data_IF_755651625428
#
_entry.id   IF_755651625428
#
_cell.length_a   1.000
_cell.length_b   1.000
_cell.length_c   1.000
_cell.angle_alpha   90.00
_cell.angle_beta   90.00
_cell.angle_gamma   90.00
#
_symmetry.space_group_name_H-M   'P 1'
#
loop_
_entity.id
_entity.type
_entity.pdbx_description
1 polymer ?
#
# COMPACT_ATOMS: atom_id res chain seq x y z
N UNK A 1 9.15 15.01 -21.22
CA UNK A 1 9.32 13.38 -20.87
C UNK A 1 8.02 13.22 -20.36
N UNK A 2 7.66 11.92 -20.23
CA UNK A 2 5.80 11.91 -19.93
C UNK A 2 6.03 10.64 -18.59
N UNK A 3 4.45 10.78 -17.67
CA UNK A 3 4.41 10.07 -16.63
C UNK A 3 4.38 8.49 -17.37
N UNK A 4 4.80 7.26 -16.33
CA UNK A 4 4.69 6.68 -16.61
C UNK A 4 3.61 5.65 -15.69
N UNK A 5 2.60 5.48 -16.92
CA UNK A 5 1.15 4.75 -16.36
C UNK A 5 1.55 2.87 -16.42
N UNK A 6 1.15 2.57 -15.34
CA UNK A 6 0.71 1.02 -15.22
C UNK A 6 0.12 0.67 -15.54
N UNK A 7 0.02 -0.93 -16.39
CA UNK A 7 -0.94 -1.68 -16.35
C UNK A 7 -1.14 -2.41 -14.70
N UNK A 8 -2.50 -2.14 -14.31
CA UNK A 8 -3.05 -3.48 -13.20
C UNK A 8 -2.14 -4.60 -13.08
N UNK A 9 -1.95 -5.36 -11.81
CA UNK A 9 -1.20 -6.75 -11.75
C UNK A 9 -2.29 -7.64 -10.91
N UNK A 10 -3.34 -8.11 -10.88
CA UNK A 10 -3.96 -8.99 -10.11
C UNK A 10 -3.70 -9.95 -9.31
N UNK A 11 -3.56 -10.15 -8.08
CA UNK A 11 -3.51 -11.06 -7.49
C UNK A 11 -4.96 -12.06 -6.83
N UNK A 12 -5.23 -12.94 -6.79
CA UNK A 12 -6.02 -14.29 -6.30
C UNK A 12 -5.42 -14.28 -4.75
N UNK A 13 -6.59 -13.97 -3.60
CA UNK A 13 -7.04 -14.54 -2.87
C UNK A 13 -8.06 -14.92 -2.24
N UNK A 14 -7.62 -15.88 -1.31
CA UNK A 14 -8.80 -16.83 -1.06
C UNK A 14 -9.81 -15.96 0.03
N UNK A 15 -9.28 -14.55 0.30
CA UNK A 15 -10.34 -13.35 0.72
C UNK A 15 -10.44 -12.57 -0.34
N UNK A 16 -10.27 -12.65 -1.54
CA UNK A 16 -10.34 -11.18 -2.35
C UNK A 16 -11.76 -11.79 -2.93
N UNK A 17 -12.40 -10.55 -4.04
CA UNK A 17 -13.71 -10.61 -4.33
C UNK A 17 -13.48 -9.84 -5.50
N UNK A 18 -14.99 -9.47 -6.23
CA UNK A 18 -14.62 -8.73 -7.39
C UNK A 18 -15.08 -6.83 -7.11
N UNK A 19 -15.22 -6.35 -5.95
CA UNK A 19 -15.05 -4.88 -5.69
C UNK A 19 -14.01 -4.46 -6.77
N UNK A 20 -13.13 -4.64 -6.93
CA UNK A 20 -12.14 -3.89 -7.93
C UNK A 20 -12.23 -3.95 -9.28
N UNK A 21 -13.52 -4.70 -9.87
CA UNK A 21 -14.32 -4.59 -10.96
C UNK A 21 -15.68 -3.49 -10.88
N UNK A 22 -16.41 -3.52 -10.08
CA UNK A 22 -17.22 -2.90 -9.77
C UNK A 22 -17.01 -1.52 -9.28
N UNK A 23 -15.59 -1.15 -8.77
CA UNK A 23 -15.33 0.49 -7.88
C UNK A 23 -14.69 0.90 -8.91
N UNK A 24 -13.09 0.13 -9.54
CA UNK A 24 -12.80 0.76 -10.43
C UNK A 24 -13.22 0.57 -11.81
N UNK A 25 -13.97 -0.28 -12.23
CA UNK A 25 -14.13 -1.03 -13.75
C UNK A 25 -13.01 -1.78 -14.35
N UNK A 26 -11.91 -2.86 -13.33
CA UNK A 26 -10.82 -3.30 -14.10
C UNK A 26 -11.32 -4.74 -14.38
N UNK A 27 -10.73 -4.93 -15.61
CA UNK A 27 -11.11 -6.18 -16.38
C UNK A 27 -10.53 -7.12 -15.31
N UNK A 28 -11.05 -7.81 -14.73
CA UNK A 28 -10.57 -9.14 -13.80
C UNK A 28 -10.52 -10.46 -14.26
N UNK A 29 -9.62 -11.24 -14.06
CA UNK A 29 -9.65 -12.65 -14.27
C UNK A 29 -10.44 -14.06 -13.81
N UNK A 30 -11.11 -13.44 -12.39
CA UNK A 30 -11.77 -14.42 -12.06
C UNK A 30 -12.61 -13.15 -10.96
N UNK A 31 -13.22 -14.08 -9.68
CA UNK A 31 -14.33 -13.18 -8.86
C UNK A 31 -13.40 -13.29 -7.15
N UNK A 32 -12.50 -13.51 -7.19
CA UNK A 32 -11.32 -14.26 -6.46
C UNK A 32 -9.69 -13.00 -6.04
N UNK A 33 -9.95 -11.88 -6.36
CA UNK A 33 -9.25 -10.55 -7.00
C UNK A 33 -8.68 -10.35 -5.83
N UNK A 34 -7.96 -10.63 -4.89
CA UNK A 34 -7.84 -9.98 -3.30
C UNK A 34 -6.80 -8.41 -3.21
N UNK A 35 -5.71 -8.55 -4.19
CA UNK A 35 -5.00 -7.35 -4.64
C UNK A 35 -4.72 -7.09 -5.91
N UNK A 36 -5.04 -5.28 -6.08
CA UNK A 36 -4.34 -4.59 -7.26
C UNK A 36 -2.62 -4.15 -7.08
N UNK A 37 -1.56 -5.11 -7.91
CA UNK A 37 -0.47 -4.62 -7.73
C UNK A 37 -0.24 -3.02 -8.76
N UNK A 38 -0.96 -2.38 -8.12
CA UNK A 38 -1.03 -0.85 -8.89
C UNK A 38 0.23 -0.66 -9.19
N UNK A 39 1.46 -0.38 -8.86
CA UNK A 39 2.81 0.41 -9.03
C UNK A 39 4.12 -0.93 -8.08
N UNK A 40 4.32 -1.81 -8.64
CA UNK A 40 5.15 -2.80 -8.09
C UNK A 40 6.55 -2.91 -9.04
N UNK A 41 7.94 -3.04 -8.59
CA UNK A 41 8.82 -4.23 -9.42
C UNK A 41 9.19 -5.25 -8.66
N UNK A 42 8.14 -5.49 -7.69
CA UNK A 42 8.39 -7.27 -7.05
C UNK A 42 8.19 -8.06 -7.79
N UNK A 43 9.37 -9.00 -7.62
CA UNK A 43 9.25 -10.06 -8.64
C UNK A 43 7.86 -11.20 -8.42
N UNK A 44 6.54 -11.11 -7.75
CA UNK A 44 5.64 -11.95 -7.39
C UNK A 44 4.94 -10.97 -8.79
N UNK A 45 4.70 -9.94 -8.98
CA UNK A 45 4.03 -9.19 -9.17
C UNK A 45 4.47 -7.62 -9.89
N UNK A 46 5.22 -8.08 -11.14
CA UNK A 46 6.17 -6.62 -11.58
C UNK A 46 5.50 -6.00 -12.36
N UNK A 47 4.87 -4.49 -12.03
CA UNK A 47 4.20 -4.13 -13.38
C UNK A 47 5.12 -3.39 -14.64
N UNK A 48 3.80 -3.13 -15.44
CA UNK A 48 4.86 -3.41 -16.94
C UNK A 48 3.76 -1.78 -17.46
N UNK A 49 4.42 -0.84 -18.26
CA UNK A 49 4.44 0.40 -18.82
C UNK A 49 3.62 0.38 -19.35
N UNK A 50 2.42 1.37 -19.71
CA UNK A 50 1.55 1.21 -20.48
C UNK A 50 1.55 1.96 -21.86
N UNK A 51 2.43 3.03 -21.79
CA UNK A 51 2.85 4.22 -22.25
C UNK A 51 3.79 4.81 -22.82
N UNK A 52 4.20 5.32 -24.10
CA UNK A 52 5.24 5.97 -23.91
C UNK A 52 6.46 5.43 -24.78
N UNK A 53 8.03 5.78 -24.90
CA UNK A 53 8.57 5.26 -25.06
C UNK A 53 9.10 4.00 -24.16
N UNK A 54 9.01 4.07 -23.36
CA UNK A 54 9.39 2.68 -22.25
C UNK A 54 7.99 1.36 -22.17
N UNK A 55 6.85 1.61 -23.71
CA UNK A 55 4.93 0.84 -22.91
C UNK A 55 6.57 -0.68 -23.30
N UNK A 56 5.47 -1.65 -21.97
CA UNK A 56 6.10 -2.79 -22.59
C UNK A 56 7.46 -3.69 -21.53
N UNK A 57 7.96 -2.84 -20.71
CA UNK A 57 9.33 -2.77 -20.22
C UNK A 57 8.39 -2.82 -18.85
N UNK A 58 9.19 -3.55 -18.11
CA UNK A 58 8.52 -3.52 -16.59
C UNK A 58 8.93 -2.54 -15.70
N UNK A 59 8.51 -2.12 -14.45
CA UNK A 59 9.23 -2.11 -13.27
C UNK A 59 10.16 -1.81 -12.98
N UNK A 60 10.76 -3.28 -12.80
CA UNK A 60 12.12 -3.97 -12.26
C UNK A 60 13.69 -3.30 -13.77
N UNK A 61 13.11 -3.37 -15.05
CA UNK A 61 13.59 -3.13 -15.84
C UNK A 61 14.19 -1.45 -16.19
N UNK A 62 13.36 -0.88 -15.93
CA UNK A 62 13.44 0.74 -15.73
C UNK A 62 14.58 1.13 -14.55
N UNK A 63 14.20 0.12 -13.19
CA UNK A 63 15.00 1.06 -12.43
C UNK A 63 16.66 0.21 -12.12
N UNK A 64 16.43 -0.59 -12.86
CA UNK A 64 17.77 -1.34 -13.28
C UNK A 64 18.61 -0.70 -14.36
N UNK A 65 17.59 -0.41 -15.41
CA UNK A 65 18.76 0.24 -16.65
C UNK A 65 18.58 1.73 -16.81
N UNK A 66 17.65 2.69 -16.45
CA UNK A 66 17.20 4.06 -16.35
C UNK A 66 17.19 4.81 -15.00
N UNK A 67 18.35 4.27 -13.80
CA UNK A 67 18.04 5.46 -12.68
C UNK A 67 17.92 6.63 -12.83
N UNK A 68 18.44 7.56 -14.05
CA UNK A 68 17.91 8.76 -14.52
C UNK A 68 16.69 9.29 -13.99
N UNK A 69 15.55 8.37 -14.56
CA UNK A 69 14.06 8.20 -13.74
C UNK A 69 13.31 8.23 -12.39
N UNK A 70 14.98 7.83 -12.07
CA UNK A 70 14.62 7.38 -10.29
C UNK A 70 15.88 8.41 -9.63
N UNK A 71 16.40 9.78 -9.61
CA UNK A 71 17.26 10.40 -9.41
C UNK A 71 18.61 9.76 -9.12
N UNK A 72 18.98 8.47 -9.50
CA UNK A 72 20.22 7.99 -9.69
C UNK A 72 20.19 7.35 -8.16
N UNK A 73 19.43 6.97 -7.71
CA UNK A 73 19.09 6.01 -6.29
C UNK A 73 20.34 4.87 -6.67
N UNK A 74 21.02 4.70 -5.40
CA UNK A 74 21.81 3.39 -5.54
C UNK A 74 21.22 1.72 -4.75
N UNK A 75 20.03 2.13 -4.18
CA UNK A 75 19.23 1.19 -3.86
C UNK A 75 19.11 -0.26 -4.69
N UNK A 76 19.20 -1.28 -4.27
CA UNK A 76 19.40 -2.98 -5.27
C UNK A 76 18.00 -3.03 -6.20
N UNK A 77 16.49 -2.34 -5.67
CA UNK A 77 15.69 -2.63 -6.06
C UNK A 77 14.64 -1.55 -5.50
N UNK A 78 13.65 -1.14 -6.86
CA UNK A 78 12.88 -0.26 -6.39
C UNK A 78 12.15 -0.16 -5.25
N UNK A 79 11.68 1.07 -4.07
CA UNK A 79 11.91 0.45 -2.97
C UNK A 79 10.58 0.24 -2.41
N UNK A 80 9.63 0.84 -2.79
CA UNK A 80 8.58 1.07 -2.60
C UNK A 80 7.19 -0.22 -3.40
N UNK A 81 6.40 -0.33 -3.10
CA UNK A 81 5.20 -1.11 -3.19
C UNK A 81 3.62 -0.76 -2.97
N UNK A 82 3.00 -0.27 -4.20
CA UNK A 82 1.70 0.40 -4.47
C UNK A 82 0.80 -0.88 -4.52
N UNK A 83 -0.33 -0.75 -3.48
CA UNK A 83 -1.46 -2.04 -3.35
C UNK A 83 -3.10 -0.84 -3.45
N UNK A 84 -3.99 -1.43 -3.60
CA UNK A 84 -5.51 -1.66 -3.86
C UNK A 84 -5.85 -2.90 -3.33
N UNK A 85 -6.45 -3.23 -1.93
CA UNK A 85 -6.90 -4.38 -1.51
C UNK A 85 -8.25 -4.37 -0.93
N UNK A 86 -9.42 -5.43 -1.74
CA UNK A 86 -11.14 -5.83 -1.92
C UNK A 86 -10.85 -6.45 -0.77
N UNK A 87 -10.73 -6.72 0.50
CA UNK A 87 -11.18 -7.44 1.45
C UNK A 87 -12.54 -8.03 1.62
N UNK A 88 -12.81 -9.21 0.57
CA UNK A 88 -14.17 -9.44 1.15
C UNK A 88 -14.57 -10.39 2.16
N UNK A 89 -13.32 -11.12 2.53
CA UNK A 89 -13.11 -11.35 3.92
C UNK A 89 -12.37 -11.41 4.64
N UNK A 90 -12.16 -11.78 5.84
CA UNK A 90 -10.95 -11.07 7.02
C UNK A 90 -9.33 -11.20 6.58
N UNK A 91 -8.59 -10.87 6.09
CA UNK A 91 -7.35 -11.01 6.09
C UNK A 91 -6.74 -11.65 7.21
N UNK A 92 -6.16 -12.62 7.15
CA UNK A 92 -4.92 -13.09 8.19
C UNK A 92 -4.51 -12.05 9.26
N UNK A 93 -4.40 -12.64 10.74
CA UNK A 93 -3.78 -11.73 11.40
C UNK A 93 -2.28 -11.50 11.07
N UNK A 94 -1.45 -10.96 10.93
CA UNK A 94 -0.12 -10.96 10.95
C UNK A 94 0.93 -9.84 11.04
N UNK A 95 2.07 -9.97 11.18
CA UNK A 95 3.39 -8.89 11.85
C UNK A 95 4.33 -9.15 10.49
N UNK A 96 4.92 -7.79 9.86
CA UNK A 96 5.94 -7.83 9.04
C UNK A 96 7.53 -7.53 10.03
N UNK A 97 8.47 -7.58 9.18
CA UNK A 97 9.61 -7.52 10.02
C UNK A 97 10.35 -6.32 9.25
N UNK A 98 11.17 -5.70 10.50
CA UNK A 98 11.83 -4.83 10.16
C UNK A 98 12.99 -5.38 8.62
N UNK A 99 14.00 -4.14 8.39
CA UNK A 99 14.86 -4.37 7.53
C UNK A 99 16.14 -5.23 7.24
N UNK A 100 16.35 -5.46 8.85
CA UNK A 100 17.62 -6.32 9.14
C UNK A 100 16.79 -7.64 9.35
N UNK A 101 15.81 -8.30 10.16
CA UNK A 101 15.50 -9.35 9.95
C UNK A 101 14.86 -9.93 8.45
N UNK A 102 14.37 -8.87 7.78
CA UNK A 102 13.54 -9.72 6.56
C UNK A 102 15.42 -9.55 5.79
N UNK A 103 16.11 -8.91 6.12
CA UNK A 103 16.95 -9.17 4.92
C UNK A 103 17.88 -10.70 5.45
N UNK A 104 18.06 -10.98 6.84
CA UNK A 104 18.70 -12.16 7.32
C UNK A 104 18.09 -13.30 7.02
N UNK A 105 16.91 -13.00 7.26
CA UNK A 105 15.74 -14.27 7.29
C UNK A 105 15.12 -14.78 5.62
N UNK A 106 14.84 -14.00 4.74
CA UNK A 106 13.98 -14.05 3.73
C UNK A 106 14.97 -13.29 2.44
N UNK A 107 15.96 -12.29 2.69
CA UNK A 107 16.35 -11.97 1.53
C UNK A 107 15.85 -10.67 0.89
N UNK A 108 14.71 -10.73 1.37
CA UNK A 108 14.05 -9.24 1.10
C UNK A 108 14.34 -8.01 2.17
N UNK A 109 13.29 -6.92 1.64
CA UNK A 109 13.25 -5.57 2.32
C UNK A 109 12.76 -6.18 4.06
N UNK A 110 12.41 -5.58 5.14
CA UNK A 110 11.27 -5.32 5.79
C UNK A 110 10.07 -4.73 5.39
N UNK A 111 9.10 -4.69 5.70
CA UNK A 111 7.67 -4.56 5.51
C UNK A 111 6.87 -3.13 6.29
N UNK A 112 7.47 -2.33 6.42
CA UNK A 112 6.87 -1.06 6.95
C UNK A 112 5.77 -0.50 6.08
N UNK A 113 4.46 -0.23 6.35
CA UNK A 113 3.30 0.30 5.39
C UNK A 113 2.88 0.92 5.95
N UNK A 114 1.52 1.50 5.21
CA UNK A 114 0.27 2.32 5.51
C UNK A 114 -0.54 2.19 4.99
N UNK A 115 -2.02 2.28 5.22
CA UNK A 115 -3.08 2.08 5.01
C UNK A 115 -3.96 3.61 4.29
N UNK A 116 -4.39 3.65 3.18
CA UNK A 116 -5.66 4.40 3.19
C UNK A 116 -6.85 4.17 2.68
N UNK A 117 -8.28 4.27 3.88
CA UNK A 117 -9.13 3.55 4.10
C UNK A 117 -10.01 4.14 2.81
N UNK A 118 -9.92 3.63 1.53
CA UNK A 118 -10.54 4.01 0.25
C UNK A 118 -12.17 3.81 0.57
N UNK A 119 -12.50 2.49 1.21
CA UNK A 119 -14.28 2.19 1.77
C UNK A 119 -14.03 1.64 2.17
N UNK A 120 -15.29 1.48 3.24
CA UNK A 120 -15.53 0.42 3.90
C UNK A 120 -17.01 0.31 4.80
N UNK A 121 -17.35 -0.49 4.65
CA UNK A 121 -18.66 -1.49 5.32
C UNK A 121 -19.38 -0.69 6.52
N UNK A 122 -20.34 -0.53 6.86
CA UNK A 122 -20.67 -0.10 8.11
C UNK A 122 -20.56 -1.40 8.98
N UNK A 123 -19.71 -0.70 9.93
CA UNK A 123 -19.25 -1.46 10.98
C UNK A 123 -17.88 -2.48 10.85
N UNK A 124 -17.47 -2.22 9.68
CA UNK A 124 -15.81 -2.56 9.53
C UNK A 124 -15.40 -2.07 10.51
N UNK A 125 -14.07 -3.68 10.89
CA UNK A 125 -13.04 -3.09 11.51
C UNK A 125 -11.53 -3.68 11.22
N UNK A 126 -10.23 -3.03 11.77
CA UNK A 126 -9.32 -3.73 11.47
C UNK A 126 -8.71 -3.84 12.66
N UNK A 127 -8.02 -5.51 12.79
CA UNK A 127 -7.10 -4.96 13.88
C UNK A 127 -6.15 -4.40 13.93
N UNK A 128 -5.47 -3.74 14.77
CA UNK A 128 -4.67 -2.83 15.05
C UNK A 128 -3.66 -2.74 16.38
N UNK A 129 -2.86 -3.54 16.93
CA UNK A 129 -1.95 -4.29 17.99
C UNK A 129 -2.41 -4.69 18.77
N UNK A 130 -1.50 -5.13 19.83
CA UNK A 130 -2.52 -6.43 20.80
C UNK A 130 -2.24 -5.61 22.43
N UNK A 131 -2.67 -6.47 23.14
CA UNK A 131 -2.97 -6.35 24.74
C UNK A 131 -1.66 -6.57 25.48
N UNK A 132 -0.78 -7.75 25.05
CA UNK A 132 0.45 -8.65 26.02
C UNK A 132 1.62 -7.53 26.25
N UNK A 133 1.91 -7.59 27.00
CA UNK A 133 2.80 -7.16 27.82
C UNK A 133 4.31 -7.34 27.99
N UNK A 134 4.63 -8.19 27.59
CA UNK A 134 5.55 -9.09 27.23
C UNK A 134 5.37 -9.98 26.30
N UNK A 135 7.56 -10.66 25.57
CA UNK A 135 7.20 -11.28 24.45
C UNK A 135 6.46 -12.93 24.57
N UNK A 136 6.43 -13.19 26.39
CA UNK A 136 6.32 -14.49 26.55
C UNK A 136 4.32 -14.50 26.90
N UNK A 137 4.31 -13.53 27.34
CA UNK A 137 2.59 -13.32 27.49
C UNK A 137 1.96 -13.12 26.22
N UNK A 138 2.87 -12.49 25.56
CA UNK A 138 2.34 -12.78 23.46
C UNK A 138 1.76 -14.24 23.63
N UNK A 139 3.44 -14.90 23.43
CA UNK A 139 3.44 -16.20 22.99
C UNK A 139 2.28 -17.13 23.89
N UNK A 140 2.30 -17.31 24.95
CA UNK A 140 1.60 -17.77 25.86
C UNK A 140 -0.32 -17.57 24.90
N UNK A 141 -0.50 -16.10 24.93
CA UNK A 141 -1.94 -16.27 24.24
C UNK A 141 -2.13 -16.47 22.94
N UNK A 142 -1.26 -16.06 21.89
CA UNK A 142 -1.39 -17.10 20.66
C UNK A 142 -1.33 -18.38 20.99
N UNK A 143 -0.38 -19.11 21.67
CA UNK A 143 -0.54 -20.87 21.95
C UNK A 143 -2.00 -21.39 22.36
N UNK A 144 -2.17 -20.41 23.19
CA UNK A 144 -3.51 -20.90 23.85
C UNK A 144 -4.55 -20.41 22.92
N UNK A 145 -4.40 -19.62 21.89
CA UNK A 145 -6.04 -19.03 21.23
C UNK A 145 -6.77 -17.89 21.63
N UNK A 146 -6.06 -17.02 22.57
CA UNK A 146 -6.95 -16.42 23.08
C UNK A 146 -7.09 -14.84 22.63
N UNK A 147 -7.69 -15.36 21.14
CA UNK A 147 -7.69 -14.33 20.28
C UNK A 147 -8.13 -12.29 20.34
N UNK A 148 -9.75 -12.65 20.93
CA UNK A 148 -10.41 -11.38 21.56
C UNK A 148 -9.57 -11.00 22.52
N UNK A 149 -8.73 -12.03 23.35
CA UNK A 149 -8.15 -10.91 24.70
C UNK A 149 -7.15 -10.84 24.35
N UNK A 150 -6.75 -11.16 23.26
CA UNK A 150 -4.80 -10.70 22.68
C UNK A 150 -5.28 -9.33 21.45
N UNK A 151 -5.93 -9.55 20.81
CA UNK A 151 -5.73 -8.75 19.72
C UNK A 151 -6.91 -7.30 19.53
N UNK A 152 -6.29 -6.26 19.64
CA UNK A 152 -7.27 -4.74 19.46
C UNK A 152 -7.49 -4.62 18.22
N UNK A 153 -9.50 -4.66 18.03
CA UNK A 153 -10.32 -4.47 17.10
C UNK A 153 -10.24 -2.56 16.94
N UNK A 154 -10.37 -2.19 15.97
CA UNK A 154 -10.38 -0.20 15.43
C UNK A 154 -11.45 -0.51 14.44
N UNK A 155 -12.88 0.14 14.83
CA UNK A 155 -13.75 0.06 13.70
C UNK A 155 -12.66 1.33 13.00
N UNK A 156 -13.43 1.58 11.71
CA UNK A 156 -13.34 2.00 9.96
C UNK A 156 -14.15 2.75 9.60
N UNK A 157 -13.44 3.56 8.46
CA UNK A 157 -14.59 4.50 7.88
C UNK A 157 -13.71 4.93 6.31
N UNK A 158 -14.19 5.09 5.51
CA UNK A 158 -13.78 5.61 4.49
C UNK A 158 -13.31 7.15 4.94
N UNK A 159 -11.87 7.28 4.56
CA UNK A 159 -11.03 8.81 4.58
C UNK A 159 -9.80 8.66 5.59
N UNK A 160 -10.45 7.44 6.69
CA UNK A 160 -9.45 7.17 7.80
C UNK A 160 -8.25 6.73 7.17
N UNK A 161 -6.85 6.65 7.72
CA UNK A 161 -5.58 6.82 7.46
C UNK A 161 -4.69 5.63 8.62
N UNK A 162 -3.63 4.92 8.35
CA UNK A 162 -3.59 4.37 9.36
C UNK A 162 -1.74 4.32 8.80
N UNK A 163 -1.03 4.26 9.92
CA UNK A 163 0.32 3.98 9.69
C UNK A 163 0.77 2.61 10.18
N UNK A 164 1.57 1.55 9.31
CA UNK A 164 2.09 0.54 10.17
C UNK A 164 3.14 0.06 10.16
N UNK A 165 3.89 0.42 11.19
CA UNK A 165 5.06 0.00 11.28
C UNK A 165 5.39 -1.41 11.23
N UNK A 166 6.62 -1.77 10.92
CA UNK A 166 7.15 -3.18 11.17
C UNK A 166 7.35 -3.71 12.54
N UNK A 167 6.92 -4.95 12.77
CA UNK A 167 6.45 -5.53 14.33
C UNK A 167 5.32 -5.08 14.69
N UNK A 168 4.40 -4.29 13.88
CA UNK A 168 3.17 -4.44 14.34
C UNK A 168 1.65 -5.50 13.80
N UNK A 169 1.42 -6.02 15.32
CA UNK A 169 0.27 -7.10 14.66
C UNK A 169 -0.90 -6.41 14.47
N UNK A 170 -1.36 -6.98 13.06
CA UNK A 170 -2.55 -6.25 12.16
C UNK A 170 -3.12 -7.49 11.35
N UNK A 171 -4.22 -6.86 11.04
CA UNK A 171 -5.59 -7.41 9.48
C UNK A 171 -6.45 -6.86 9.35
N UNK A 172 -6.63 -6.48 7.73
CA UNK A 172 -7.83 -6.08 7.42
C UNK A 172 -8.69 -6.75 7.44
N UNK A 173 -9.93 -6.01 8.00
CA UNK A 173 -11.07 -6.80 8.25
C UNK A 173 -12.35 -6.96 7.23
N UNK A 174 -12.95 -7.62 6.77
CA UNK A 174 -13.80 -7.78 5.75
C UNK A 174 -14.34 -6.20 5.64
N UNK A 175 -15.23 -6.14 4.32
CA UNK A 175 -15.64 -4.93 4.14
C UNK A 175 -15.04 -3.73 4.05
N UNK A 176 -13.92 -3.94 3.64
CA UNK A 176 -12.54 -3.02 3.75
C UNK A 176 -11.93 -2.77 2.29
N UNK A 177 -12.11 -1.76 1.92
CA UNK A 177 -11.29 -1.77 0.30
C UNK A 177 -9.80 -0.73 0.96
N UNK A 178 -8.99 -0.37 0.84
CA UNK A 178 -7.92 0.15 1.05
C UNK A 178 -6.69 0.65 -0.22
N UNK A 179 -5.77 1.62 0.02
CA UNK A 179 -4.86 1.41 -1.02
C UNK A 179 -3.86 1.63 0.38
N UNK A 180 -2.86 0.74 -0.21
CA UNK A 180 -1.50 0.84 0.32
C UNK A 180 -0.36 0.66 -0.17
N UNK A 181 0.57 1.53 0.96
CA UNK A 181 1.60 2.05 0.53
C UNK A 181 2.63 1.61 1.56
N UNK A 182 3.77 0.33 0.79
CA UNK A 182 4.95 -0.32 1.40
C UNK A 182 5.77 -0.25 1.12
N UNK A 183 7.13 -0.55 1.96
CA UNK A 183 8.34 -1.07 1.37
C UNK A 183 7.75 -1.99 -0.35
N UNK A 184 8.71 -2.49 -0.99
CA UNK A 184 8.28 -3.69 -1.14
C UNK A 184 9.10 -4.66 -1.14
N UNK A 185 8.56 -5.50 -0.21
CA UNK A 185 8.83 -6.45 0.49
C UNK A 185 7.23 -7.81 0.39
N UNK A 186 7.10 -9.03 0.14
CA UNK A 186 6.05 -9.68 0.13
C UNK A 186 5.91 -10.90 1.77
N UNK A 187 6.99 -10.12 2.27
CA UNK A 187 7.30 -10.62 3.52
C UNK A 187 6.36 -11.03 4.71
N UNK A 188 5.27 -12.03 4.89
CA UNK A 188 4.56 -11.69 5.95
C UNK A 188 4.05 -12.97 6.90
N UNK A 189 4.55 -12.49 8.10
CA UNK A 189 4.57 -13.95 9.18
C UNK A 189 2.76 -13.79 9.45
N UNK A 190 1.98 -15.24 9.11
CA UNK A 190 1.00 -14.82 9.28
C UNK A 190 0.93 -15.52 11.00
N UNK A 191 0.09 -15.18 12.06
CA UNK A 191 0.19 -15.08 13.52
C UNK A 191 -1.80 -16.01 13.53
N UNK A 192 -2.49 -15.64 13.03
CA UNK A 192 -4.22 -16.40 13.15
C UNK A 192 -4.65 -16.32 11.48
N UNK A 193 -5.16 -17.09 11.35
CA UNK A 193 -5.91 -17.41 9.88
C UNK A 193 -7.87 -17.61 10.22
N UNK A 194 -8.49 -17.80 11.36
CA UNK A 194 -9.63 -17.99 11.20
C UNK A 194 -9.85 -19.72 11.18
N UNK A 195 -8.66 -20.53 11.18
CA UNK A 195 -8.75 -21.58 10.97
C UNK A 195 -9.46 -21.93 9.91
N UNK A 196 -8.97 -21.28 9.07
CA UNK A 196 -10.23 -21.33 7.47
C UNK A 196 -9.27 -22.93 7.09
N UNK A 197 -9.96 -23.06 5.70
CA UNK A 197 -9.18 -24.16 5.29
C UNK A 197 -9.54 -24.18 3.62
N UNK A 198 -8.54 -24.41 2.90
CA UNK A 198 -8.67 -24.63 1.44
C UNK A 198 -10.00 -25.73 1.12
N UNK A 199 -10.49 -25.95 -0.18
CA UNK A 199 -10.63 -27.00 -1.05
C UNK A 199 -10.20 -28.19 -0.78
N UNK A 200 -9.44 -28.35 -0.18
CA UNK A 200 -8.96 -29.34 -0.27
C UNK A 200 -8.92 -30.07 2.09
N UNK A 201 -9.37 -29.20 2.62
CA UNK A 201 -9.64 -29.01 3.61
C UNK A 201 -7.73 -28.72 4.86
N UNK A 202 -7.27 -27.89 4.03
CA UNK A 202 -6.04 -27.80 4.31
C UNK A 202 -5.73 -26.44 5.29
N UNK A 203 -5.31 -26.11 6.58
CA UNK A 203 -5.33 -24.60 6.72
C UNK A 203 -4.03 -24.05 5.86
N UNK A 204 -3.93 -22.64 6.36
CA UNK A 204 -2.66 -22.21 5.63
C UNK A 204 -1.89 -22.48 6.79
N UNK A 205 -0.35 -21.95 6.40
CA UNK A 205 0.65 -21.98 7.35
C UNK A 205 0.60 -20.20 8.09
N UNK A 206 1.15 -21.11 9.50
CA UNK A 206 1.45 -19.56 10.48
C UNK A 206 2.75 -20.02 10.46
N UNK A 207 3.15 -18.88 11.34
CA UNK A 207 4.76 -18.56 11.44
C UNK A 207 4.69 -17.79 12.82
N UNK A 208 4.64 -19.04 13.48
CA UNK A 208 4.56 -18.23 14.76
C UNK A 208 5.94 -17.96 15.54
N UNK A 209 6.62 -18.28 15.58
CA UNK A 209 7.66 -17.97 16.00
C UNK A 209 8.41 -16.60 15.34
N UNK A 210 8.54 -16.76 14.05
CA UNK A 210 8.52 -15.40 13.52
C UNK A 210 8.26 -14.53 13.89
N UNK A 211 6.71 -14.51 14.21
CA UNK A 211 5.74 -13.55 14.59
C UNK A 211 6.39 -12.93 15.88
N UNK A 212 6.59 -14.11 16.78
CA UNK A 212 6.71 -13.36 18.08
C UNK A 212 8.38 -12.59 18.02
N UNK A 213 9.19 -12.68 17.16
CA UNK A 213 10.20 -12.41 17.28
C UNK A 213 10.37 -11.15 16.56
N UNK A 214 9.62 -10.75 15.31
CA UNK A 214 9.64 -9.22 14.73
C UNK A 214 8.17 -8.31 15.74
N UNK A 215 7.34 -9.31 16.31
CA UNK A 215 6.35 -8.26 16.80
C UNK A 215 7.42 -7.51 18.37
N UNK A 216 6.89 -5.98 17.98
CA UNK A 216 6.76 -5.18 19.03
C UNK A 216 6.33 -5.28 20.17
N UNK A 217 6.56 -5.30 21.40
CA UNK A 217 6.18 -5.73 22.76
C UNK A 217 6.60 -4.46 23.82
N UNK A 218 5.73 -4.20 24.34
CA UNK A 218 4.19 -3.75 24.39
C UNK A 218 3.99 -3.08 23.04
N UNK A 219 2.76 -3.11 22.18
CA UNK A 219 2.25 -2.34 21.27
C UNK A 219 2.49 -1.14 21.22
N UNK A 220 2.51 -0.49 20.34
CA UNK A 220 2.59 0.86 20.38
C UNK A 220 2.29 1.62 19.04
N UNK A 221 1.07 2.68 19.25
CA UNK A 221 0.64 3.27 18.23
C UNK A 221 1.10 4.37 17.87
N UNK A 222 1.67 4.32 16.69
CA UNK A 222 2.17 5.70 16.19
C UNK A 222 1.75 7.25 16.03
N UNK A 223 2.30 8.04 16.65
CA UNK A 223 1.60 9.14 16.44
C UNK A 223 1.77 9.88 14.75
N UNK A 224 0.63 10.31 14.52
CA UNK A 224 0.28 10.72 13.00
C UNK A 224 0.14 12.35 13.12
N UNK A 225 1.49 13.07 12.67
CA UNK A 225 1.56 14.38 12.29
C UNK A 225 0.96 15.28 11.03
N UNK A 226 -0.65 14.87 11.16
CA UNK A 226 -1.04 15.29 9.55
C UNK A 226 -1.47 16.67 9.60
N UNK A 227 -1.57 17.20 8.56
CA UNK A 227 -1.21 18.65 8.03
C UNK A 227 -2.29 18.68 6.53
N UNK A 228 -2.71 19.83 6.38
CA UNK A 228 -3.64 20.17 5.29
C UNK A 228 -2.97 21.91 4.87
N UNK A 229 -3.06 21.71 3.99
CA UNK A 229 -3.02 23.00 2.76
C UNK A 229 -3.65 22.88 2.03
N UNK A 230 -4.18 24.53 1.72
CA UNK A 230 -5.38 24.52 0.85
C UNK A 230 -4.64 25.09 -0.51
N UNK A 231 -5.16 25.01 -1.66
CA UNK A 231 -5.20 25.45 -2.91
C UNK A 231 -6.06 26.25 -3.71
N UNK A 232 -6.89 27.44 -3.36
CA UNK A 232 -7.82 27.48 -3.55
C UNK A 232 -9.33 26.76 -3.54
N UNK A 233 -9.85 26.12 -4.05
CA UNK A 233 -10.75 24.98 -3.51
C UNK A 233 -10.15 23.39 -3.35
N UNK A 234 -8.73 23.25 -4.05
CA UNK A 234 -8.45 22.19 -3.70
C UNK A 234 -7.30 21.94 -2.48
N UNK A 235 -7.30 20.67 -1.80
CA UNK A 235 -5.79 20.90 -0.84
C UNK A 235 -5.23 19.76 -0.92
N UNK A 236 -4.05 19.69 0.05
CA UNK A 236 -3.00 18.65 -0.50
C UNK A 236 -2.98 17.93 1.31
N UNK A 237 -3.23 16.84 1.92
CA UNK A 237 -3.03 16.55 3.00
C UNK A 237 -1.60 15.71 3.16
N UNK A 238 -0.84 16.10 3.96
CA UNK A 238 -0.07 15.07 4.06
C UNK A 238 -0.29 14.26 5.85
N UNK A 239 -0.40 13.26 5.46
CA UNK A 239 -0.38 12.01 5.90
C UNK A 239 0.60 11.29 7.25
N UNK A 240 1.75 11.77 6.31
CA UNK A 240 2.92 10.54 6.75
C UNK A 240 3.95 11.13 6.47
N UNK A 241 5.19 11.08 6.72
CA UNK A 241 6.74 11.58 6.24
C UNK A 241 7.51 10.62 7.50
N UNK A 242 8.45 9.62 6.73
CA UNK A 242 9.10 8.66 7.22
C UNK A 242 10.59 8.74 6.44
N UNK A 243 11.34 7.69 7.42
CA UNK A 243 12.42 7.28 6.42
C UNK A 243 12.42 6.72 5.19
N UNK A 244 11.01 5.41 5.02
CA UNK A 244 10.88 4.73 3.75
C UNK A 244 10.19 5.62 3.13
N UNK A 245 9.13 5.89 3.42
CA UNK A 245 8.14 6.69 2.03
C UNK A 245 7.35 8.10 2.99
N UNK A 246 6.68 8.85 2.11
CA UNK A 246 5.88 10.00 2.40
C UNK A 246 4.57 9.80 2.05
N UNK A 247 3.33 10.22 2.29
CA UNK A 247 2.27 9.61 1.60
C UNK A 247 1.45 10.86 1.93
N UNK A 248 0.63 11.06 0.94
CA UNK A 248 -0.39 12.14 0.89
C UNK A 248 -1.50 11.95 -0.04
N UNK A 249 -2.53 13.02 0.06
CA UNK A 249 -3.76 13.08 -0.60
C UNK A 249 -4.05 14.49 -1.00
N UNK A 250 -4.35 14.68 -2.18
CA UNK A 250 -4.57 15.53 -3.34
C UNK A 250 -6.08 15.58 -3.30
N UNK A 251 -6.28 16.54 -3.10
CA UNK A 251 -8.23 16.75 -3.04
C UNK A 251 -7.97 17.93 -4.25
N UNK A 252 -8.47 17.46 -5.30
CA UNK A 252 -8.65 18.58 -6.84
C UNK A 252 -9.88 19.04 -7.04
N UNK A 253 -10.28 19.79 -7.03
CA UNK A 253 -11.52 20.55 -7.13
C UNK A 253 -11.13 21.73 -8.12
N UNK A 254 -11.50 21.39 -9.41
CA UNK A 254 -11.42 22.57 -11.04
C UNK A 254 -9.44 22.56 -10.68
N UNK A 255 -8.43 22.69 -9.69
CA UNK A 255 -7.08 23.03 -10.22
C UNK A 255 -6.18 22.57 -9.19
N UNK A 256 -4.89 21.78 -9.04
CA UNK A 256 -3.98 21.85 -8.15
C UNK A 256 -3.21 21.67 -8.99
N UNK A 257 -2.01 23.01 -8.24
CA UNK A 257 -0.68 22.97 -9.34
C UNK A 257 0.25 22.31 -7.92
N UNK A 258 1.12 21.03 -8.73
CA UNK A 258 1.99 20.51 -8.33
C UNK A 258 3.33 20.37 -8.34
N UNK A 259 4.63 20.68 -7.60
CA UNK A 259 5.84 20.76 -8.06
C UNK A 259 6.56 19.61 -7.06
N UNK A 260 8.02 18.93 -7.95
CA UNK A 260 8.86 17.87 -7.37
C UNK A 260 8.83 18.01 -6.07
N UNK A 261 9.08 16.99 -5.03
CA UNK A 261 9.53 17.39 -3.61
C UNK A 261 10.79 16.43 -3.34
N UNK A 262 9.97 15.22 -4.24
CA UNK A 262 11.09 13.82 -4.06
C UNK A 262 12.17 13.25 -5.48
N UNK A 263 12.79 12.44 -5.37
CA UNK A 263 12.66 11.95 -6.97
C UNK A 263 12.12 11.70 -7.92
N UNK A 264 11.24 11.04 -7.27
CA UNK A 264 9.65 10.87 -8.31
C UNK A 264 8.81 10.18 -6.82
N UNK A 265 7.77 10.92 -8.08
CA UNK A 265 6.12 10.59 -7.08
C UNK A 265 5.42 9.73 -7.62
N UNK A 266 5.15 8.45 -6.96
CA UNK A 266 3.99 7.61 -7.73
C UNK A 266 2.40 8.39 -7.09
N UNK A 267 1.84 8.04 -8.07
CA UNK A 267 -0.09 8.73 -7.78
C UNK A 267 -0.99 7.35 -7.95
N UNK A 268 -1.92 7.30 -7.02
CA UNK A 268 -2.99 6.43 -7.53
C UNK A 268 -4.70 7.53 -7.61
N UNK A 269 -5.30 7.55 -8.64
CA UNK A 269 -5.94 7.56 -8.47
C UNK A 269 -7.42 7.26 -7.65
N UNK A 270 -7.46 7.64 -6.50
CA UNK A 270 -9.09 6.61 -5.77
C UNK A 270 -10.47 7.03 -5.94
N UNK A 271 -11.19 8.68 -6.25
CA UNK A 271 -11.77 9.46 -6.83
C UNK A 271 -12.26 10.03 -7.94
N UNK A 272 -13.37 10.50 -8.26
CA UNK A 272 -13.59 11.15 -9.26
C UNK A 272 -12.68 10.63 -10.66
N UNK A 273 -12.95 11.69 -11.49
CA UNK A 273 -12.00 12.02 -13.09
C UNK A 273 -11.16 13.64 -13.06
N UNK A 274 -10.37 13.16 -14.05
CA UNK A 274 -9.61 14.54 -14.52
C UNK A 274 -9.07 14.23 -15.51
N UNK A 275 -7.63 14.92 -15.15
CA UNK A 275 -6.56 15.03 -16.02
C UNK A 275 -5.39 15.60 -15.51
N UNK A 276 -3.89 14.85 -15.68
CA UNK A 276 -2.73 15.02 -15.52
C UNK A 276 -1.91 16.26 -16.66
N UNK A 277 -1.78 17.48 -16.19
CA UNK A 277 -1.05 18.13 -16.97
C UNK A 277 0.44 18.62 -17.49
N UNK A 278 1.66 18.07 -18.16
CA UNK A 278 2.61 18.20 -18.09
C UNK A 278 3.25 19.00 -19.41
N UNK A 279 4.00 19.83 -19.31
CA UNK A 279 4.71 20.60 -20.26
C UNK A 279 3.35 20.83 -21.43
N UNK A 280 2.15 21.46 -21.24
CA UNK A 280 1.57 21.38 -22.16
C UNK A 280 0.39 19.91 -22.64
N UNK A 281 0.91 19.41 -22.21
CA UNK A 281 0.39 17.94 -22.75
C UNK A 281 -0.74 17.06 -21.24
N UNK A 282 -1.79 17.05 -21.95
CA UNK A 282 -2.82 16.37 -20.97
C UNK A 282 -3.07 14.46 -21.14
N UNK A 283 -2.88 14.26 -19.98
CA UNK A 283 -3.41 12.58 -20.18
C UNK A 283 -4.90 12.74 -18.99
N UNK A 284 -5.80 11.69 -19.22
CA UNK A 284 -6.41 11.30 -18.69
C UNK A 284 -6.43 10.50 -17.52
N UNK A 285 -7.59 10.96 -16.52
CA UNK A 285 -7.32 10.56 -15.43
C UNK A 285 -8.58 10.14 -14.90
N UNK A 286 -8.55 9.13 -14.59
CA UNK A 286 -10.19 8.24 -14.00
C UNK A 286 -9.33 7.52 -12.42
N UNK A 287 -10.45 7.21 -11.92
CA UNK A 287 -10.63 5.93 -10.98
C UNK A 287 -9.41 4.67 -11.18
N UNK A 288 -8.51 4.40 -10.32
CA UNK A 288 -8.00 3.49 -10.55
C UNK A 288 -6.80 3.26 -11.48
N UNK A 289 -7.00 4.52 -12.15
CA UNK A 289 -5.28 5.35 -12.62
C UNK A 289 -4.14 5.15 -12.22
N UNK A 290 -2.90 4.60 -12.21
CA UNK A 290 -1.76 4.50 -11.18
C UNK A 290 -0.51 5.11 -12.39
N UNK A 291 0.43 6.02 -11.89
CA UNK A 291 1.41 5.73 -12.71
C UNK A 291 2.47 7.18 -11.35
N UNK A 292 3.79 6.86 -12.10
CA UNK A 292 5.30 7.77 -11.77
C UNK A 292 5.52 8.70 -12.81
N UNK A 293 5.33 9.81 -11.87
CA UNK A 293 5.89 11.19 -12.17
C UNK A 293 7.48 11.00 -11.99
N UNK A 294 8.58 10.72 -13.10
CA UNK A 294 9.81 10.09 -12.60
C UNK A 294 10.37 11.57 -12.96
N UNK A 295 11.44 11.53 -12.05
CA UNK A 295 12.87 12.33 -11.86
C UNK A 295 12.86 13.60 -12.78
N UNK A 296 13.03 13.40 -14.40
CA UNK A 296 12.75 14.89 -14.98
C UNK A 296 11.69 15.63 -15.07
N UNK A 297 10.28 15.28 -14.65
CA UNK A 297 9.32 16.10 -14.57
C UNK A 297 9.34 17.00 -13.59
N UNK A 298 9.48 17.90 -13.43
CA UNK A 298 9.53 18.90 -12.22
C UNK A 298 8.12 20.02 -12.07
N UNK A 299 7.69 19.88 -12.41
CA UNK A 299 6.34 20.51 -12.08
C UNK A 299 4.68 19.40 -13.26
N UNK A 300 3.61 19.80 -12.72
CA UNK A 300 2.53 19.26 -13.23
C UNK A 300 1.18 19.88 -12.16
N UNK A 301 0.21 19.79 -13.52
CA UNK A 301 -1.05 20.25 -12.65
C UNK A 301 -2.26 19.13 -13.09
N UNK A 302 -2.61 19.25 -11.89
CA UNK A 302 -4.06 18.04 -11.72
C UNK A 302 -5.01 19.22 -11.73
N UNK A 303 -6.31 18.49 -12.73
CA UNK A 303 -7.42 19.51 -13.42
C UNK A 303 -8.63 18.43 -13.15
N UNK A 304 -9.72 19.29 -12.82
CA UNK A 304 -10.74 18.04 -12.36
C UNK A 304 -11.54 18.10 -11.16
N UNK A 305 -12.14 16.92 -10.99
CA UNK A 305 -12.94 16.71 -9.42
C UNK A 305 -12.10 15.41 -9.30
N UNK A 306 -11.04 15.15 -8.76
CA UNK A 306 -9.97 13.96 -8.58
C UNK A 306 -10.00 13.69 -7.02
N UNK A 307 -9.78 12.88 -6.01
CA UNK A 307 -8.81 12.67 -4.87
C UNK A 307 -7.95 11.21 -5.70
N UNK A 308 -6.86 11.96 -5.29
CA UNK A 308 -5.84 11.11 -5.52
C UNK A 308 -4.79 11.08 -4.20
N UNK A 309 -4.16 9.30 -3.78
CA UNK A 309 -3.46 9.23 -3.07
C UNK A 309 -1.63 9.36 -3.92
N UNK A 310 -0.88 10.16 -3.16
CA UNK A 310 0.75 10.07 -3.82
C UNK A 310 1.64 9.51 -2.84
N UNK A 311 2.78 9.01 -3.30
CA UNK A 311 4.01 8.43 -2.41
C UNK A 311 4.90 8.83 -3.05
N UNK A 312 5.87 9.20 -2.16
CA UNK A 312 7.38 9.66 -2.56
C UNK A 312 7.95 8.69 -1.54
N UNK A 313 9.41 8.66 -2.28
CA UNK A 313 10.43 7.98 -1.39
C UNK A 313 10.71 8.28 -0.44
N UNK A 314 11.05 8.31 1.01
CA UNK A 314 11.96 8.75 1.95
C UNK A 314 13.24 8.51 2.04
N UNK A 315 13.96 9.44 2.78
CA UNK A 315 15.22 9.51 2.58
C UNK A 315 16.50 8.36 2.78
N UNK A 316 15.45 7.10 3.21
CA UNK A 316 16.46 6.00 3.31
C UNK A 316 15.64 4.62 2.32
N UNK A 317 14.93 5.71 1.04
CA UNK A 317 14.06 4.46 0.23
C UNK A 317 14.97 3.96 -0.90
#
# INVERSE_FOLDING_TARGET
MEPLFMKPVFQEKIWGGSRLHSVFGFDLPNDKIGEDWAISAHPHGVSVIENGPFKGKTLADLWRDHQELFGHSEAPVFPLLIKILDAEDDLSVQVHPDDAYGMEHEGELGKTECWYIIDAEPGAEIIYGHHAQTKEELKAMIEDGRWDDLLTKVPVKKGDFFYVPSGTIHAIGKGIMILETQQSSDTTYRVYDYDRTDDQGKTRELHIQQSVDVTTVPAKAPELSIREIKQGSSAIVTYLETEFFNVYEWEVRGKLNLEQQADYTLMTVIDGYGQLVIDGHSYELKMGTSCILPNPIKKWTLQGELTVIASEPGENA
#
